data_IF_777597699751
#
_entry.id   IF_777597699751
#
_cell.length_a   1.000
_cell.length_b   1.000
_cell.length_c   1.000
_cell.angle_alpha   90.00
_cell.angle_beta   90.00
_cell.angle_gamma   90.00
#
_symmetry.space_group_name_H-M   'P 1'
#
loop_
_entity.id
_entity.type
_entity.pdbx_description
1 polymer ?
#
# COMPACT_ATOMS: atom_id res chain seq x y z
N UNK A 1 -1.59 8.05 -16.39
CA UNK A 1 -0.83 7.29 -15.61
C UNK A 1 -1.08 6.55 -14.89
N UNK A 2 -0.08 5.31 -14.73
CA UNK A 2 -0.22 4.19 -14.72
C UNK A 2 0.15 3.88 -12.69
N UNK A 3 -0.89 2.78 -12.37
CA UNK A 3 -0.88 3.19 -10.51
C UNK A 3 0.78 2.05 -10.66
N UNK A 4 0.92 1.95 -9.30
CA UNK A 4 2.25 1.56 -8.94
C UNK A 4 2.06 0.48 -8.43
N UNK A 5 2.75 -0.96 -9.38
CA UNK A 5 2.37 -2.29 -9.04
C UNK A 5 3.91 -2.99 -8.42
N UNK A 6 3.45 -3.94 -7.54
CA UNK A 6 4.56 -4.69 -7.03
C UNK A 6 4.30 -6.25 -7.20
N UNK A 7 5.57 -6.87 -7.30
CA UNK A 7 5.14 -8.48 -7.72
C UNK A 7 6.00 -9.07 -6.23
N UNK A 8 5.00 -9.61 -5.45
CA UNK A 8 5.22 -10.49 -4.17
C UNK A 8 6.46 -11.57 -4.70
N UNK A 9 6.92 -11.67 -3.28
CA UNK A 9 7.90 -13.37 -3.98
C UNK A 9 7.08 -14.24 -3.98
N UNK A 10 5.76 -14.24 -3.94
CA UNK A 10 4.74 -15.43 -4.37
C UNK A 10 4.71 -15.50 -6.12
N UNK A 11 5.11 -14.18 -6.23
CA UNK A 11 4.67 -13.97 -8.22
C UNK A 11 3.78 -13.52 -8.20
N UNK A 12 2.50 -13.35 -7.56
CA UNK A 12 1.76 -12.32 -7.34
C UNK A 12 1.71 -10.47 -7.50
N UNK A 13 0.62 -10.14 -8.38
CA UNK A 13 1.03 -8.78 -8.50
C UNK A 13 0.18 -8.02 -7.95
N UNK A 14 0.82 -6.80 -7.24
CA UNK A 14 -0.67 -6.18 -6.45
C UNK A 14 -0.17 -4.58 -6.60
N UNK A 15 -1.37 -3.39 -6.35
CA UNK A 15 -1.76 -1.93 -6.64
C UNK A 15 -1.05 -1.69 -5.46
N UNK A 16 -0.99 -0.31 -5.46
CA UNK A 16 -0.82 0.31 -4.39
C UNK A 16 -2.08 1.21 -4.18
N UNK A 17 -2.54 1.29 -3.37
CA UNK A 17 -3.75 2.42 -3.12
C UNK A 17 -3.55 3.41 -1.85
N UNK A 18 -4.31 4.13 -1.65
CA UNK A 18 -4.71 5.29 -0.77
C UNK A 18 -6.00 5.70 -0.24
N UNK A 19 -6.48 5.30 0.89
CA UNK A 19 -7.65 5.76 1.16
C UNK A 19 -7.48 6.51 2.69
N UNK A 20 -8.75 7.70 2.49
CA UNK A 20 -9.07 8.19 4.07
C UNK A 20 -9.95 7.50 4.97
N UNK A 21 -9.18 7.12 5.81
CA UNK A 21 -10.35 6.10 7.00
C UNK A 21 -10.28 6.71 7.97
N UNK A 22 -11.56 6.53 8.56
CA UNK A 22 -11.78 7.22 10.31
C UNK A 22 -11.45 5.65 10.76
N UNK A 23 -10.33 6.41 11.85
CA UNK A 23 -10.43 4.89 12.99
C UNK A 23 -10.77 5.07 13.91
N UNK A 24 -10.97 4.16 15.19
CA UNK A 24 -11.86 4.36 16.47
C UNK A 24 -11.37 5.33 16.98
N UNK A 25 -12.25 6.08 17.45
CA UNK A 25 -12.19 7.94 18.04
C UNK A 25 -12.26 9.23 17.45
N UNK A 26 -12.15 8.63 16.18
CA UNK A 26 -13.29 10.17 14.94
C UNK A 26 -11.98 10.74 14.42
N UNK A 27 -10.50 10.00 14.48
CA UNK A 27 -9.79 10.66 14.01
C UNK A 27 -9.49 10.02 12.69
N UNK A 28 -9.76 10.87 11.43
CA UNK A 28 -8.97 10.78 10.04
C UNK A 28 -7.44 9.91 10.08
N UNK A 29 -7.31 9.21 9.40
CA UNK A 29 -6.26 8.71 8.98
C UNK A 29 -5.63 8.41 7.53
N UNK A 30 -4.81 8.93 6.78
CA UNK A 30 -4.38 8.22 4.99
C UNK A 30 -4.27 6.78 5.66
N UNK A 31 -4.06 5.78 4.89
CA UNK A 31 -3.82 4.47 5.31
C UNK A 31 -3.43 4.07 3.63
N UNK A 32 -2.38 3.31 3.58
CA UNK A 32 -1.85 2.79 2.34
C UNK A 32 -1.88 1.07 2.54
N UNK A 33 -2.61 0.71 1.45
CA UNK A 33 -2.88 -1.03 1.06
C UNK A 33 -2.47 -1.34 -0.46
N UNK A 34 -1.84 -2.69 -0.39
CA UNK A 34 -1.44 -3.06 -1.52
C UNK A 34 -2.89 -4.03 -2.00
N UNK A 35 -3.63 -3.77 -3.05
CA UNK A 35 -4.72 -4.76 -3.59
C UNK A 35 -4.67 -5.64 -5.14
N UNK A 36 -5.35 -6.72 -5.28
CA UNK A 36 -4.90 -7.42 -6.56
C UNK A 36 -5.30 -6.40 -7.70
N UNK A 37 -6.14 -5.81 -7.01
CA UNK A 37 -7.09 -4.92 -8.60
C UNK A 37 -6.81 -3.79 -8.39
N UNK A 38 -6.49 -2.87 -9.55
CA UNK A 38 -5.92 -1.34 -9.95
C UNK A 38 -7.51 -0.57 -9.65
N UNK A 39 -7.79 -0.29 -8.29
CA UNK A 39 -9.28 0.49 -8.59
C UNK A 39 -8.82 2.10 -8.46
N UNK A 40 -10.18 2.99 -8.20
CA UNK A 40 -9.86 4.03 -8.42
C UNK A 40 -9.14 5.30 -7.15
N UNK A 41 -9.07 4.88 -6.24
CA UNK A 41 -8.00 4.86 -5.11
C UNK A 41 -6.32 4.60 -5.32
N UNK A 42 -5.89 3.87 -6.31
CA UNK A 42 -4.65 3.52 -6.76
C UNK A 42 -3.38 4.54 -6.84
N UNK A 43 -2.84 4.46 -6.29
CA UNK A 43 -1.86 5.49 -6.51
C UNK A 43 -0.46 5.49 -7.47
N UNK A 44 -0.24 6.36 -8.03
CA UNK A 44 0.99 6.16 -9.21
C UNK A 44 2.39 6.14 -8.28
N UNK A 45 2.83 6.39 -7.20
CA UNK A 45 3.87 6.12 -6.33
C UNK A 45 3.85 6.00 -4.68
N UNK A 46 4.95 5.38 -4.29
CA UNK A 46 4.65 5.85 -2.91
C UNK A 46 5.14 7.00 -2.48
N UNK A 47 4.56 7.39 -1.49
CA UNK A 47 5.10 8.46 -0.51
C UNK A 47 6.10 8.69 0.00
N UNK A 48 6.91 9.52 -0.06
CA UNK A 48 8.09 9.96 0.48
C UNK A 48 7.93 9.95 2.16
N UNK A 49 9.23 9.04 2.43
CA UNK A 49 9.10 8.22 4.10
C UNK A 49 8.68 7.07 4.07
N UNK A 50 8.23 6.49 3.21
CA UNK A 50 7.19 4.86 3.21
C UNK A 50 8.48 4.21 2.20
N UNK A 51 8.23 2.59 2.62
CA UNK A 51 9.23 1.99 2.19
C UNK A 51 8.23 0.70 1.93
N UNK A 52 8.19 -0.03 0.59
CA UNK A 52 7.26 -1.32 0.60
C UNK A 52 7.85 -2.88 1.48
N UNK A 53 7.10 -3.39 2.08
CA UNK A 53 7.89 -4.25 2.89
C UNK A 53 6.82 -5.41 2.41
N UNK A 54 7.24 -6.87 2.47
CA UNK A 54 6.68 -7.63 2.36
C UNK A 54 6.67 -8.89 3.53
N UNK A 55 5.57 -9.01 3.87
CA UNK A 55 5.09 -9.94 4.88
C UNK A 55 5.37 -11.26 5.04
N UNK A 56 6.72 -11.63 5.33
CA UNK A 56 6.89 -12.92 5.07
C UNK A 56 6.58 -14.22 4.93
N UNK A 57 5.88 -14.59 6.18
CA UNK A 57 4.05 -15.30 6.46
C UNK A 57 3.46 -15.50 5.18
N UNK A 58 2.75 -14.35 4.35
CA UNK A 58 1.35 -14.15 3.34
C UNK A 58 2.30 -13.78 2.51
N UNK A 59 3.27 -13.77 1.89
CA UNK A 59 3.73 -12.38 1.21
C UNK A 59 2.46 -11.54 0.48
N UNK A 60 2.15 -10.91 1.54
CA UNK A 60 1.54 -9.67 1.22
C UNK A 60 2.22 -8.35 1.59
N UNK A 61 2.42 -7.31 0.30
CA UNK A 61 3.34 -6.33 0.46
C UNK A 61 2.45 -5.29 0.80
N UNK A 62 2.92 -4.15 1.80
CA UNK A 62 2.74 -3.09 2.83
C UNK A 62 3.46 -1.95 2.93
N UNK A 63 3.07 -0.84 3.14
CA UNK A 63 4.14 0.32 3.02
C UNK A 63 4.43 0.41 4.49
N UNK A 64 5.54 0.49 4.79
CA UNK A 64 6.02 0.99 6.56
C UNK A 64 6.67 2.12 6.03
N UNK A 65 6.68 3.37 7.07
CA UNK A 65 6.90 4.24 7.14
C UNK A 65 8.52 4.06 7.62
N UNK A 66 9.22 4.42 6.60
CA UNK A 66 10.85 4.36 6.65
C UNK A 66 11.32 5.51 7.99
N UNK A 67 11.76 4.95 8.87
CA UNK A 67 12.77 5.50 10.10
C UNK A 67 13.69 6.35 8.82
N UNK A 68 12.92 7.86 9.32
CA UNK A 68 14.10 8.93 9.01
C UNK A 68 15.52 9.01 9.34
#
# INVERSE_FOLDING_TARGET
MAAFSYKNSKGQTYFLHGKMVTLRGGRQQQIYFFAREEKKDALNQIPASYEVVENKRTGLPMLRKGKK
#
